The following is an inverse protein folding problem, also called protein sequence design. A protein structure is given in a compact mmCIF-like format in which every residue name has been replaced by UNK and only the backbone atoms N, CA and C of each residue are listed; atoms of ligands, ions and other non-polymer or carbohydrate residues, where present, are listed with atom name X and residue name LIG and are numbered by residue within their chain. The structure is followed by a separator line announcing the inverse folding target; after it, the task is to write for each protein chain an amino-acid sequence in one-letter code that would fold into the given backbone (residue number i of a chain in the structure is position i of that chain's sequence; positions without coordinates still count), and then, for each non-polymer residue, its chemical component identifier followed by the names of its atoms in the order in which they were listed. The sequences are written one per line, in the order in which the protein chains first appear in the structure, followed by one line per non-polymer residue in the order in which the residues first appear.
data_IF_561239672525
#
_entry.id   IF_561239672525
#
_cell.length_a   1.000
_cell.length_b   1.000
_cell.length_c   1.000
_cell.angle_alpha   90.00
_cell.angle_beta   90.00
_cell.angle_gamma   90.00
#
_symmetry.space_group_name_H-M   'P 1'
#
loop_
_entity.id
_entity.type
_entity.pdbx_description
1 polymer ?
#
# COMPACT_ATOMS: atom_id res chain seq x y z
N UNK A 1 1.91 -0.31 16.96
CA UNK A 1 2.56 -1.22 15.96
C UNK A 1 2.01 -0.76 15.08
N UNK A 2 2.79 0.09 13.73
CA UNK A 2 1.81 0.13 12.90
C UNK A 2 1.68 -0.38 11.83
N UNK A 3 1.31 -0.90 10.48
CA UNK A 3 0.79 -1.49 9.17
C UNK A 3 2.81 -0.76 9.00
N UNK A 4 2.55 0.70 8.74
CA UNK A 4 4.11 0.93 7.74
C UNK A 4 5.37 0.61 8.59
N UNK A 5 5.33 -0.01 9.57
CA UNK A 5 6.51 -0.98 10.36
C UNK A 5 7.51 -2.02 9.21
N UNK A 6 6.57 -2.63 8.35
CA UNK A 6 6.78 -4.00 7.68
C UNK A 6 6.42 -3.55 6.10
N UNK A 7 6.28 -2.50 6.07
CA UNK A 7 5.95 -1.92 4.19
C UNK A 7 7.57 -1.66 3.77
N UNK A 8 8.56 -1.94 4.27
CA UNK A 8 10.04 -2.34 3.61
C UNK A 8 10.14 -3.52 3.00
N UNK A 9 9.03 -4.43 3.12
CA UNK A 9 9.24 -6.23 3.27
C UNK A 9 8.85 -5.92 1.61
N UNK A 10 7.48 -4.98 1.60
CA UNK A 10 7.21 -4.70 0.02
C UNK A 10 7.74 -4.14 -1.03
N UNK A 11 9.19 -3.20 -0.27
CA UNK A 11 9.52 -2.33 -1.15
C UNK A 11 10.08 -2.75 -2.74
N UNK A 12 9.92 -3.77 -2.87
CA UNK A 12 10.49 -4.31 -4.21
C UNK A 12 8.98 -4.92 -4.82
N UNK A 13 8.18 -5.27 -4.22
CA UNK A 13 6.06 -5.79 -4.82
C UNK A 13 6.12 -4.91 -5.47
N UNK A 14 5.22 -5.06 -6.41
CA UNK A 14 4.08 -4.01 -7.53
C UNK A 14 2.96 -3.90 -6.59
N UNK A 15 2.66 -2.70 -6.05
CA UNK A 15 1.97 -2.22 -4.80
C UNK A 15 -0.03 -1.78 -6.03
N UNK A 16 -0.92 -2.01 -5.74
CA UNK A 16 -2.17 -1.50 -5.81
C UNK A 16 -2.59 -1.15 -4.25
N UNK A 17 -3.04 0.54 -4.47
CA UNK A 17 -3.95 0.52 -2.95
C UNK A 17 -4.83 1.07 -3.36
N UNK A 18 -6.24 0.79 -2.89
CA UNK A 18 -7.23 1.06 -3.17
C UNK A 18 -8.28 1.88 -1.87
N UNK A 19 -8.49 3.29 -2.00
CA UNK A 19 -8.99 3.40 -0.50
C UNK A 19 -10.27 4.45 -0.94
N UNK A 20 -11.10 4.21 -0.15
CA UNK A 20 -12.81 4.71 -0.40
C UNK A 20 -12.66 6.77 0.40
N UNK A 21 -12.87 7.59 -0.06
CA UNK A 21 -12.22 9.17 0.59
C UNK A 21 -12.86 9.35 1.42
N UNK A 22 -14.23 8.74 1.56
CA UNK A 22 -15.16 8.85 2.91
C UNK A 22 -15.02 7.91 4.07
N UNK A 23 -14.24 6.75 3.59
CA UNK A 23 -13.52 5.99 5.04
C UNK A 23 -14.00 6.31 6.49
N UNK A 24 -15.43 6.16 7.26
CA UNK A 24 -15.47 6.11 8.44
C UNK A 24 -14.47 5.10 9.25
N UNK A 25 -14.07 4.58 9.31
CA UNK A 25 -12.89 3.20 9.87
C UNK A 25 -11.75 3.16 9.76
N UNK A 26 -11.41 3.87 8.68
CA UNK A 26 -9.99 4.33 8.64
C UNK A 26 -9.53 5.45 7.58
N UNK A 27 -9.30 6.29 7.84
CA UNK A 27 -9.23 7.97 7.28
C UNK A 27 -8.50 7.77 5.93
N UNK A 28 -8.68 8.11 4.89
CA UNK A 28 -8.15 8.27 3.90
C UNK A 28 -6.54 8.10 3.54
N UNK A 29 -6.21 9.62 4.78
CA UNK A 29 -4.90 10.39 5.16
C UNK A 29 -3.79 8.86 5.01
N UNK A 30 -4.73 7.69 5.74
CA UNK A 30 -3.90 6.72 5.99
C UNK A 30 -3.52 5.93 4.45
N UNK A 31 -4.04 5.90 3.77
CA UNK A 31 -3.87 5.51 1.99
C UNK A 31 -2.85 5.99 1.32
N UNK A 32 -2.89 7.50 1.58
CA UNK A 32 -2.26 8.52 1.19
C UNK A 32 -0.70 8.60 1.50
N UNK A 33 -0.64 8.44 3.48
CA UNK A 33 0.84 8.07 3.63
C UNK A 33 1.77 6.95 3.44
N UNK A 34 0.33 5.51 3.48
CA UNK A 34 1.25 4.55 2.88
C UNK A 34 1.78 4.94 1.25
N UNK A 35 1.02 5.56 0.34
CA UNK A 35 1.52 5.79 -0.72
C UNK A 35 3.07 6.45 -0.69
N UNK A 36 2.36 7.53 -0.05
CA UNK A 36 3.81 8.33 0.31
C UNK A 36 5.60 7.09 0.61
N UNK A 37 5.12 6.20 1.47
CA UNK A 37 6.44 5.57 2.04
C UNK A 37 6.45 4.53 1.23
N UNK A 38 5.81 4.02 0.64
CA UNK A 38 5.44 3.26 -1.00
C UNK A 38 5.80 3.69 -1.98
N UNK A 39 6.41 4.72 -2.52
CA UNK A 39 6.52 5.69 -3.52
C UNK A 39 6.34 4.78 -4.86
N UNK A 40 6.74 3.25 -5.17
CA UNK A 40 6.19 3.01 -6.38
C UNK A 40 4.98 2.41 -6.47
N UNK A 41 4.04 2.29 -5.41
CA UNK A 41 2.86 1.82 -4.93
C UNK A 41 1.95 2.64 -5.95
N UNK A 42 0.89 2.23 -7.21
CA UNK A 42 -0.12 2.74 -7.59
C UNK A 42 -1.58 3.40 -6.56
N UNK A 43 -1.42 4.22 -6.25
CA UNK A 43 -2.20 4.75 -5.50
C UNK A 43 -3.71 5.01 -5.97
N UNK A 44 -5.32 4.61 -6.29
CA UNK A 44 -6.32 4.85 -5.89
C UNK A 44 -7.55 5.56 -5.20
N UNK A 45 -7.74 6.22 -5.32
CA UNK A 45 -8.80 7.29 -4.44
C UNK A 45 -10.08 7.33 -4.79
N UNK A 46 -10.82 6.23 -4.20
CA UNK A 46 -12.53 6.26 -5.00
C UNK A 46 -13.04 7.03 -4.20
N UNK A 47 -13.43 8.48 -4.66
CA UNK A 47 -14.31 9.63 -4.35
C UNK A 47 -15.76 8.92 -3.98
N UNK A 48 -15.98 9.69 -2.49
CA UNK A 48 -17.66 9.39 -2.39
C UNK A 48 -17.82 7.44 -1.17
N UNK A 49 -16.75 6.56 -1.96
CA UNK A 49 -16.90 5.63 -1.12
C UNK A 49 -16.40 5.70 0.50
N UNK A 50 -17.26 4.44 1.32
CA UNK A 50 -16.50 4.51 2.55
C UNK A 50 -15.27 3.39 2.41
N UNK A 51 -15.67 2.78 4.16
CA UNK A 51 -14.43 1.68 4.10
C UNK A 51 -14.43 -0.01 2.93
N UNK A 52 -15.80 -0.22 2.30
CA UNK A 52 -15.76 -0.85 1.35
C UNK A 52 -15.92 -0.77 -0.29
N UNK A 53 -14.79 0.02 -0.85
CA UNK A 53 -14.88 0.40 -1.85
C UNK A 53 -15.11 -0.70 -3.61
N UNK A 54 -15.25 -1.84 -2.77
CA UNK A 54 -15.56 -3.07 -3.64
C UNK A 54 -16.83 -3.31 -3.45
N UNK A 55 -18.20 -2.65 -2.60
CA UNK A 55 -19.22 -2.58 -2.77
C UNK A 55 -19.88 -1.56 -2.89
N UNK A 56 -19.40 0.00 -2.79
CA UNK A 56 -19.83 1.22 -3.26
C UNK A 56 -19.28 1.39 -4.91
N UNK A 57 -17.94 0.85 -5.23
CA UNK A 57 -17.92 1.05 -6.52
C UNK A 57 -17.63 -0.20 -6.99
N UNK A 58 -17.88 -1.19 -7.42
CA UNK A 58 -17.13 -2.38 -8.16
C UNK A 58 -16.54 -2.34 -9.26
N UNK A 59 -17.58 -1.82 -10.15
CA UNK A 59 -16.67 -1.50 -11.79
C UNK A 59 -15.47 -0.55 -12.03
N UNK A 60 -15.11 0.20 -10.85
CA UNK A 60 -13.98 0.69 -10.90
C UNK A 60 -13.25 0.06 -10.11
N UNK A 61 -13.00 -0.80 -9.03
CA UNK A 61 -12.27 -1.56 -8.32
C UNK A 61 -11.68 -3.03 -9.57
N UNK A 62 -12.68 -3.21 -10.20
CA UNK A 62 -12.50 -4.39 -11.15
C UNK A 62 -11.84 -3.79 -12.00
N UNK A 63 -12.21 -2.69 -12.77
CA UNK A 63 -11.41 -1.86 -13.63
C UNK A 63 -9.42 -1.53 -13.17
N UNK A 64 -9.42 -0.97 -12.02
CA UNK A 64 -7.96 -0.82 -11.34
C UNK A 64 -7.39 -2.03 -11.22
N UNK A 65 -8.24 -2.77 -10.94
CA UNK A 65 -7.25 -4.02 -10.58
C UNK A 65 -7.12 -5.06 -11.41
N UNK A 66 -7.76 -4.86 -12.85
CA UNK A 66 -7.87 -5.33 -14.38
C UNK A 66 -6.25 -4.59 -14.55
N UNK A 67 -6.50 -2.99 -14.70
CA UNK A 67 -5.43 -2.33 -15.38
C UNK A 67 -4.09 -2.57 -14.78
N UNK A 68 -3.75 -2.83 -13.01
CA UNK A 68 -2.77 -3.21 -12.78
C UNK A 68 -2.00 -4.72 -12.61
N UNK A 69 -3.07 -5.69 -12.78
CA UNK A 69 -2.50 -7.14 -13.49
C UNK A 69 -2.33 -6.94 -14.58
N UNK A 70 -2.81 -6.31 -15.79
CA UNK A 70 -2.38 -6.46 -17.41
C UNK A 70 -1.28 -5.47 -17.20
N UNK A 71 -0.90 -4.18 -17.10
CA UNK A 71 0.40 -3.37 -16.96
C UNK A 71 1.75 -3.70 -15.94
N UNK A 72 1.16 -4.53 -15.28
CA UNK A 72 2.38 -4.78 -13.96
C UNK A 72 3.28 -6.15 -14.26
N UNK A 73 4.48 -5.85 -14.19
CA UNK A 73 5.39 -7.37 -14.64
C UNK A 73 5.24 -8.20 -13.37
N UNK A 74 4.85 -9.23 -13.13
CA UNK A 74 4.56 -10.64 -11.84
C UNK A 74 5.76 -10.30 -11.09
N UNK A 75 6.15 -9.78 -9.74
CA UNK A 75 6.90 -9.77 -9.19
C UNK A 75 7.26 -11.57 -9.17
N UNK A 76 9.07 -11.49 -9.18
CA UNK A 76 9.41 -12.78 -8.59
C UNK A 76 9.82 -13.60 -7.18
N UNK A 77 9.21 -14.09 -6.59
CA UNK A 77 9.40 -14.05 -5.39
C UNK A 77 9.94 -15.31 -4.55
N UNK A 78 10.92 -14.93 -4.41
CA UNK A 78 11.90 -15.16 -3.14
C UNK A 78 11.56 -15.79 -1.76
N UNK A 79 11.70 -16.64 -1.09
CA UNK A 79 11.28 -16.83 0.66
C UNK A 79 12.86 -16.60 1.15
N UNK A 80 13.89 -17.05 0.27
CA UNK A 80 15.47 -16.61 1.12
C UNK A 80 15.48 -15.19 1.28
N UNK A 81 15.03 -14.70 -0.16
CA UNK A 81 15.37 -13.15 -0.08
C UNK A 81 14.33 -12.22 1.49
N UNK A 82 13.40 -12.88 1.18
CA UNK A 82 12.54 -12.31 2.34
C UNK A 82 12.98 -12.48 3.33
N UNK A 83 13.77 -13.65 3.86
CA UNK A 83 14.11 -13.81 4.83
C UNK A 83 15.56 -13.10 5.35
N UNK A 84 16.38 -12.66 4.14
CA UNK A 84 17.49 -11.56 4.43
C UNK A 84 16.83 -10.48 4.51
N UNK A 85 15.74 -10.19 4.19
CA UNK A 85 15.12 -8.64 4.51
C UNK A 85 15.16 -8.29 5.93
N UNK A 86 14.16 -9.46 6.25
CA UNK A 86 14.14 -9.55 7.63
C UNK A 86 14.84 -9.81 8.82
N UNK A 87 15.44 -10.16 8.34
CA UNK A 87 17.04 -10.19 9.02
C UNK A 87 17.71 -9.15 9.32
N UNK A 88 17.94 -8.01 8.34
CA UNK A 88 18.47 -6.88 7.87
C UNK A 88 17.80 -6.25 8.40
N UNK A 89 16.56 -5.88 8.50
CA UNK A 89 15.57 -5.14 9.06
C UNK A 89 15.54 -4.01 8.30
N UNK A 90 14.42 -2.76 8.38
CA UNK A 90 14.60 -1.45 7.53
C UNK A 90 16.08 -0.97 7.38
N UNK A 91 16.18 -0.18 5.89
CA UNK A 91 17.26 0.42 5.59
C UNK A 91 17.93 1.46 6.33
N UNK A 92 19.04 2.24 6.33
CA UNK A 92 19.63 3.09 6.99
C UNK A 92 18.64 4.68 6.86
N UNK A 93 18.18 4.30 6.05
CA UNK A 93 17.34 5.38 5.29
C UNK A 93 15.54 6.15 5.89
N UNK A 94 15.48 5.12 6.69
CA UNK A 94 14.05 4.75 6.32
C UNK A 94 13.05 4.57 8.24
N UNK A 95 14.29 5.32 8.93
CA UNK A 95 14.23 5.47 10.55
C UNK A 95 13.38 6.71 10.91
N UNK A 96 13.54 7.68 9.85
CA UNK A 96 12.67 8.58 10.02
C UNK A 96 11.34 8.42 9.88
N UNK A 97 10.80 7.80 10.39
CA UNK A 97 8.95 8.33 9.94
C UNK A 97 8.73 9.24 11.04
N UNK A 98 7.66 9.83 10.73
CA UNK A 98 6.94 11.05 12.01
C UNK A 98 6.87 10.15 13.13
N UNK A 99 7.49 11.58 14.11
CA UNK A 99 7.20 11.26 15.35
C UNK A 99 5.71 11.29 15.82
N UNK A 100 5.03 10.17 16.11
CA UNK A 100 3.84 10.10 16.72
C UNK A 100 4.24 11.30 18.31
N UNK A 101 3.78 12.02 18.57
CA UNK A 101 3.26 13.00 20.02
C UNK A 101 1.49 12.99 19.04
N UNK A 102 1.14 12.34 20.16
CA UNK A 102 0.00 12.25 20.94
C UNK A 102 0.19 11.71 22.29
#
# INVERSE_FOLDING_TARGET
MSALDRLYLADQIPFLLIWGSDDPVIPVEHGRNAHEVVSHSRYVEIEGSGHWPMLDAPEQVVAELTAFIEETEPFDYSFDEVRERLRRGPGDGERDGPSSTA
#
